data_IF_043015128891
#
_entry.id   IF_043015128891
#
_cell.length_a   1.000
_cell.length_b   1.000
_cell.length_c   1.000
_cell.angle_alpha   90.00
_cell.angle_beta   90.00
_cell.angle_gamma   90.00
#
_symmetry.space_group_name_H-M   'P 1'
#
loop_
_entity.id
_entity.type
_entity.pdbx_description
1 polymer ?
#
# COMPACT_ATOMS: atom_id res chain seq x y z
N UNK A 1 -7.37 23.87 -1.29
CA UNK A 1 -6.85 24.84 -1.13
C UNK A 1 -5.06 25.31 -1.44
N UNK A 2 -4.33 24.56 -0.68
CA UNK A 2 -2.85 24.76 -0.48
C UNK A 2 -2.16 24.63 -1.92
N UNK A 3 -2.78 23.41 -2.53
CA UNK A 3 -2.35 23.08 -3.83
C UNK A 3 -2.84 24.05 -5.56
N UNK A 4 -4.02 25.00 -4.95
CA UNK A 4 -4.63 25.65 -5.99
C UNK A 4 -5.49 24.60 -6.63
N UNK A 5 -6.30 23.76 -6.17
CA UNK A 5 -7.26 22.67 -6.95
C UNK A 5 -8.49 23.29 -6.10
N UNK A 6 -9.06 24.85 -6.46
CA UNK A 6 -10.07 25.21 -5.86
C UNK A 6 -11.41 24.13 -6.29
N UNK A 7 -11.69 23.71 -7.70
CA UNK A 7 -12.30 23.37 -7.85
C UNK A 7 -12.93 21.26 -7.92
N UNK A 8 -11.40 21.14 -7.32
CA UNK A 8 -11.32 19.04 -6.73
C UNK A 8 -12.15 19.02 -5.53
N UNK A 9 -13.10 17.84 -5.55
CA UNK A 9 -13.33 17.37 -4.20
C UNK A 9 -12.52 16.19 -3.86
N UNK A 10 -12.42 16.09 -2.59
CA UNK A 10 -11.67 15.36 -2.06
C UNK A 10 -12.10 14.06 -1.12
N UNK A 11 -11.78 13.25 -0.40
CA UNK A 11 -12.09 12.23 -0.03
C UNK A 11 -11.33 10.91 0.73
N UNK A 12 -11.02 10.44 1.86
CA UNK A 12 -10.12 9.42 2.69
C UNK A 12 -10.87 8.45 2.41
N UNK A 13 -9.48 7.25 2.19
CA UNK A 13 -9.87 5.93 2.17
C UNK A 13 -8.99 4.93 2.76
N UNK A 14 -9.53 4.37 3.85
CA UNK A 14 -9.00 3.33 4.65
C UNK A 14 -8.78 1.95 4.73
N UNK A 15 -7.45 1.55 4.21
CA UNK A 15 -7.65 -0.07 3.98
C UNK A 15 -5.88 -0.01 4.35
N UNK A 16 -5.36 0.96 5.49
CA UNK A 16 -4.28 0.49 6.03
C UNK A 16 -3.04 0.87 5.24
N UNK A 17 -2.22 -0.09 5.10
CA UNK A 17 -1.01 -0.31 3.98
C UNK A 17 -0.95 -1.03 2.39
N UNK A 18 -2.59 -1.18 2.74
CA UNK A 18 -3.37 -1.56 0.87
C UNK A 18 -3.99 -0.47 0.24
N UNK A 19 -3.77 0.80 1.48
CA UNK A 19 -4.54 2.26 1.34
C UNK A 19 -4.15 2.85 -0.28
N UNK A 20 -3.08 2.67 -0.39
CA UNK A 20 -2.79 3.33 -1.78
C UNK A 20 -2.75 2.69 -3.01
N UNK A 21 -3.05 1.19 -3.27
CA UNK A 21 -3.26 0.25 -4.07
C UNK A 21 -4.95 0.72 -4.43
N UNK A 22 -5.38 0.66 -3.40
CA UNK A 22 -7.23 0.70 -3.14
C UNK A 22 -7.50 2.08 -3.56
N UNK A 23 -6.78 2.96 -3.22
CA UNK A 23 -7.29 4.59 -3.79
C UNK A 23 -6.67 4.72 -4.96
N UNK A 24 -5.71 4.23 -5.53
CA UNK A 24 -5.55 4.52 -6.56
C UNK A 24 -6.20 3.73 -7.93
N UNK A 25 -6.63 2.63 -7.53
CA UNK A 25 -7.94 1.75 -8.30
C UNK A 25 -8.80 2.59 -8.70
N UNK A 26 -9.92 3.03 -7.31
CA UNK A 26 -10.90 3.90 -7.30
C UNK A 26 -10.65 5.40 -8.11
N UNK A 27 -9.48 6.05 -7.84
CA UNK A 27 -9.31 7.04 -9.01
C UNK A 27 -9.09 6.75 -10.73
N UNK A 28 -8.75 5.77 -10.55
CA UNK A 28 -8.52 5.12 -12.13
C UNK A 28 -10.16 5.13 -12.56
N UNK A 29 -11.03 4.22 -11.98
CA UNK A 29 -12.50 4.14 -12.64
C UNK A 29 -13.16 5.93 -12.52
N UNK A 30 -12.75 6.43 -11.32
CA UNK A 30 -12.98 7.75 -11.48
C UNK A 30 -13.14 8.34 -12.95
N UNK A 31 -11.66 8.61 -13.22
CA UNK A 31 -11.00 9.05 -14.26
C UNK A 31 -11.61 8.44 -15.43
N UNK A 32 -12.08 6.88 -15.55
CA UNK A 32 -12.80 6.50 -16.79
C UNK A 32 -14.10 6.54 -16.73
N UNK A 33 -14.57 6.93 -15.98
CA UNK A 33 -15.99 7.49 -16.16
C UNK A 33 -16.46 8.56 -16.70
N UNK A 34 -14.97 9.22 -17.46
CA UNK A 34 -15.23 10.04 -18.45
C UNK A 34 -15.69 11.53 -17.50
N UNK A 35 -15.86 11.42 -16.22
CA UNK A 35 -16.35 12.67 -15.54
C UNK A 35 -15.57 13.69 -15.13
N UNK A 36 -14.36 13.14 -14.87
CA UNK A 36 -13.06 13.77 -14.02
C UNK A 36 -12.28 13.29 -15.28
N UNK A 37 -10.82 14.29 -15.35
CA UNK A 37 -10.11 14.11 -16.23
C UNK A 37 -8.35 13.83 -15.23
N UNK A 38 -8.55 14.06 -14.22
CA UNK A 38 -7.41 14.05 -13.33
C UNK A 38 -7.47 13.22 -12.30
N UNK A 39 -6.81 12.90 -11.45
CA UNK A 39 -6.95 12.46 -9.80
C UNK A 39 -5.66 12.70 -9.20
N UNK A 40 -5.41 13.26 -8.34
CA UNK A 40 -3.94 13.07 -6.80
C UNK A 40 -4.42 12.02 -6.09
N UNK A 41 -3.83 10.67 -5.84
CA UNK A 41 -3.85 9.92 -5.26
C UNK A 41 -2.69 10.10 -4.27
N UNK A 42 -2.65 10.30 -2.94
CA UNK A 42 -1.59 9.97 -1.71
C UNK A 42 -1.82 9.16 -0.51
N UNK A 43 -0.81 8.66 -0.56
CA UNK A 43 -0.34 7.87 0.71
C UNK A 43 0.17 8.44 1.82
N UNK A 44 -0.10 9.32 3.26
CA UNK A 44 0.27 10.00 4.09
C UNK A 44 0.36 9.33 5.21
N UNK A 45 1.10 9.21 5.97
CA UNK A 45 1.07 8.81 7.55
C UNK A 45 2.44 8.83 8.28
N UNK A 46 2.05 9.18 9.74
CA UNK A 46 2.23 9.35 10.74
C UNK A 46 2.63 8.45 12.18
N UNK A 47 2.94 7.53 11.29
CA UNK A 47 3.21 6.19 12.12
C UNK A 47 4.10 6.79 13.69
N UNK A 48 4.59 7.81 13.87
CA UNK A 48 5.53 8.38 15.00
C UNK A 48 4.42 8.62 16.29
N UNK A 49 3.07 8.47 15.96
CA UNK A 49 2.10 9.62 16.83
C UNK A 49 1.14 7.69 17.46
N UNK A 50 1.14 6.66 16.50
CA UNK A 50 0.96 5.68 16.96
C UNK A 50 1.56 4.12 17.33
N UNK A 51 3.17 4.82 17.35
CA UNK A 51 4.10 3.72 17.88
C UNK A 51 4.23 3.78 19.61
N UNK A 52 3.71 2.61 20.29
CA UNK A 52 4.22 2.43 21.68
C UNK A 52 6.11 2.47 21.59
N UNK A 53 6.81 3.61 21.89
CA UNK A 53 8.62 3.71 21.77
C UNK A 53 9.14 2.62 22.71
N UNK A 54 8.31 2.41 23.48
CA UNK A 54 9.20 0.94 24.42
C UNK A 54 8.96 -0.09 23.97
N UNK A 55 7.88 -0.65 23.32
CA UNK A 55 8.10 -1.98 22.42
C UNK A 55 9.08 -1.93 21.21
N UNK A 56 10.08 -2.44 21.27
CA UNK A 56 10.62 -2.52 20.49
C UNK A 56 10.50 -3.59 19.04
N UNK A 57 9.67 -4.15 18.86
CA UNK A 57 9.24 -4.78 18.35
C UNK A 57 8.51 -4.35 17.27
N UNK A 58 8.07 -2.99 17.54
CA UNK A 58 7.06 -2.38 16.19
C UNK A 58 7.72 -0.91 15.87
N UNK A 59 8.54 -0.41 17.24
CA UNK A 59 8.91 1.11 17.11
C UNK A 59 9.86 1.12 16.33
N UNK A 60 10.57 0.27 16.31
CA UNK A 60 12.12 -0.10 14.97
C UNK A 60 11.81 -0.41 13.57
N UNK A 61 10.59 -0.52 13.33
CA UNK A 61 10.43 -0.75 12.25
C UNK A 61 9.20 0.21 11.24
N UNK A 62 8.56 1.65 11.91
CA UNK A 62 7.80 2.39 11.21
C UNK A 62 7.95 3.07 10.81
N UNK A 63 7.94 3.93 9.81
CA UNK A 63 8.62 5.69 9.38
C UNK A 63 7.59 6.65 9.54
N UNK A 64 7.48 7.57 9.46
CA UNK A 64 6.71 8.57 8.54
C UNK A 64 7.20 8.91 7.09
N UNK A 65 5.97 9.17 6.39
CA UNK A 65 6.15 9.28 5.04
C UNK A 65 4.84 10.15 4.19
N UNK A 66 4.86 10.76 3.21
CA UNK A 66 4.02 10.65 2.16
C UNK A 66 4.54 10.65 0.58
N UNK A 67 3.78 10.52 0.33
CA UNK A 67 3.99 10.49 -1.39
C UNK A 67 2.63 10.06 -2.05
N UNK A 68 2.84 10.59 -3.73
CA UNK A 68 2.16 10.33 -3.96
C UNK A 68 1.74 10.17 -5.89
N UNK A 69 0.98 9.79 -6.32
CA UNK A 69 0.56 10.03 -7.83
C UNK A 69 -0.28 11.23 -8.84
N UNK A 70 -0.26 11.39 -9.90
CA UNK A 70 -1.23 12.58 -10.68
C UNK A 70 -1.33 11.34 -11.71
N UNK A 71 -2.75 11.07 -11.71
CA UNK A 71 -2.97 10.36 -13.01
C UNK A 71 -3.94 11.24 -13.82
N UNK A 72 -3.76 11.05 -15.37
CA UNK A 72 -4.59 11.54 -16.15
C UNK A 72 -5.41 10.35 -17.10
N UNK A 73 -6.74 10.75 -17.40
CA UNK A 73 -7.49 10.49 -18.93
C UNK A 73 -6.29 10.25 -20.16
N UNK A 74 -6.06 9.10 -20.47
CA UNK A 74 -5.29 8.84 -21.33
C UNK A 74 -6.05 8.06 -22.76
N UNK A 75 -6.01 8.04 -24.48
CA UNK A 75 -6.54 7.21 -24.83
C UNK A 75 -5.48 5.82 -24.95
N UNK A 76 -4.90 5.68 -24.69
CA UNK A 76 -4.06 3.93 -24.27
C UNK A 76 -4.77 3.47 -23.10
N UNK A 77 -5.55 2.23 -22.28
CA UNK A 77 -5.25 2.20 -21.25
C UNK A 77 -3.99 1.91 -20.65
N UNK A 78 -3.61 2.39 -19.06
CA UNK A 78 -2.37 2.18 -19.27
C UNK A 78 -2.29 1.30 -17.60
N UNK A 79 -4.18 0.76 -17.19
CA UNK A 79 -4.31 0.05 -16.42
C UNK A 79 -4.55 -1.45 -16.77
N UNK A 80 -4.02 -2.09 -16.68
CA UNK A 80 -3.90 -3.43 -17.34
C UNK A 80 -5.12 -4.33 -16.88
N UNK A 81 -4.77 -4.71 -15.40
CA UNK A 81 -5.34 -6.00 -14.67
C UNK A 81 -5.63 -5.40 -12.96
N UNK A 82 -6.23 -5.73 -12.42
CA UNK A 82 -6.16 -5.96 -10.83
C UNK A 82 -7.05 -6.95 -10.05
N UNK A 83 -6.51 -7.35 -9.15
CA UNK A 83 -6.81 -7.66 -7.69
C UNK A 83 -7.14 -7.40 -6.68
N UNK A 84 -8.10 -7.08 -5.64
CA UNK A 84 -7.94 -6.49 -4.44
C UNK A 84 -8.91 -7.27 -3.96
N UNK A 85 -8.98 -7.80 -2.44
CA UNK A 85 -9.42 -9.01 -2.03
C UNK A 85 -8.89 -8.35 -0.16
N UNK A 86 -10.37 -8.53 0.47
CA UNK A 86 -10.00 -8.63 2.59
C UNK A 86 -10.30 -9.52 2.64
N UNK A 87 -10.18 -10.02 4.15
CA UNK A 87 -10.43 -11.00 4.71
C UNK A 87 -10.51 -10.63 6.39
N UNK A 88 -11.83 -10.25 6.33
CA UNK A 88 -12.47 -9.05 7.81
C UNK A 88 -12.24 -10.41 9.11
N UNK A 89 -11.86 -11.82 8.83
CA UNK A 89 -11.79 -12.98 10.04
C UNK A 89 -10.63 -12.74 10.84
N UNK A 90 -9.73 -12.23 10.28
CA UNK A 90 -8.14 -11.90 10.66
C UNK A 90 -7.90 -10.63 10.68
N UNK A 91 -8.74 -9.40 11.16
CA UNK A 91 -9.02 -8.19 11.67
C UNK A 91 -7.52 -8.21 12.86
N UNK A 92 -8.23 -8.74 13.82
CA UNK A 92 -7.04 -8.54 14.73
C UNK A 92 -5.27 -9.10 15.11
N UNK A 93 -4.98 -9.44 13.57
CA UNK A 93 -3.70 -10.10 13.15
C UNK A 93 -2.91 -8.07 13.29
N UNK A 94 -3.40 -7.14 12.63
CA UNK A 94 -2.79 -6.02 12.82
C UNK A 94 -4.08 -4.68 13.14
N UNK A 95 -3.70 -4.13 14.15
CA UNK A 95 -4.63 -3.25 14.93
C UNK A 95 -3.58 -1.53 15.24
N UNK A 96 -4.33 -0.67 15.04
CA UNK A 96 -4.03 0.44 15.69
C UNK A 96 -5.39 1.79 15.85
N UNK A 97 -4.67 2.57 16.91
CA UNK A 97 -5.28 3.74 17.03
C UNK A 97 -6.94 3.47 17.80
N UNK A 98 -7.43 2.63 18.80
CA UNK A 98 -8.54 2.32 18.95
C UNK A 98 -8.87 3.85 20.06
N UNK A 99 -9.91 4.11 18.94
CA UNK A 99 -10.76 5.62 19.73
C UNK A 99 -11.83 4.89 20.81
N UNK A 100 -11.85 4.70 22.14
CA UNK A 100 -13.06 4.62 22.99
C UNK A 100 -13.98 5.82 22.59
N UNK A 101 -14.98 5.03 22.29
CA UNK A 101 -16.00 6.34 22.31
C UNK A 101 -16.71 6.56 24.00
N UNK A 102 -15.88 7.38 24.64
CA UNK A 102 -16.52 8.57 25.33
C UNK A 102 -17.86 8.87 25.21
N UNK A 103 -18.45 8.78 25.89
CA UNK A 103 -20.02 9.38 26.00
C UNK A 103 -20.55 9.17 27.33
N UNK A 104 -21.18 9.84 27.88
CA UNK A 104 -22.38 9.98 28.88
C UNK A 104 -22.98 8.68 29.10
N UNK A 105 -23.20 7.84 28.02
CA UNK A 105 -24.02 6.83 27.87
C UNK A 105 -23.59 5.37 27.95
N UNK A 106 -21.64 5.49 27.58
CA UNK A 106 -21.28 4.52 27.46
C UNK A 106 -20.08 4.55 28.24
N UNK A 107 -19.99 3.11 29.44
CA UNK A 107 -18.59 3.53 30.04
C UNK A 107 -17.70 2.26 29.49
N UNK A 108 -16.96 2.53 28.37
CA UNK A 108 -16.61 0.80 28.23
C UNK A 108 -15.33 0.91 28.71
N UNK A 109 -15.66 -0.68 29.65
CA UNK A 109 -14.81 -1.35 30.65
C UNK A 109 -13.20 -1.65 30.07
N UNK A 110 -13.34 -2.02 28.28
CA UNK A 110 -11.61 -1.91 28.21
C UNK A 110 -10.74 -0.89 27.86
N UNK A 111 -10.07 -0.90 28.73
CA UNK A 111 -8.76 -0.48 27.66
C UNK A 111 -7.55 -0.62 26.98
N UNK A 112 -8.79 -0.51 25.76
CA UNK A 112 -8.11 -0.84 24.52
C UNK A 112 -7.12 0.22 24.35
N UNK A 113 -5.93 -0.47 23.48
CA UNK A 113 -4.54 -0.10 23.46
C UNK A 113 -4.79 1.11 22.26
N UNK A 114 -4.43 2.41 22.39
CA UNK A 114 -4.54 3.45 21.37
C UNK A 114 -3.34 3.30 20.63
N UNK A 115 -2.16 2.28 20.80
CA UNK A 115 -0.76 1.99 20.25
C UNK A 115 -1.24 0.90 19.15
N UNK A 116 -0.59 0.81 17.90
CA UNK A 116 -0.18 -0.17 17.12
C UNK A 116 -0.13 -1.75 17.52
N UNK A 117 -1.03 -2.31 17.47
CA UNK A 117 -0.56 -3.71 17.92
C UNK A 117 -0.19 -4.68 16.04
N UNK A 118 0.51 -5.45 16.45
CA UNK A 118 0.91 -6.31 15.38
C UNK A 118 1.42 -7.94 15.69
N UNK A 119 0.29 -9.03 15.14
CA UNK A 119 1.06 -10.63 14.99
C UNK A 119 2.36 -10.24 13.86
N UNK A 120 3.38 -10.14 14.17
CA UNK A 120 4.28 -10.37 13.16
C UNK A 120 4.39 -11.55 12.20
N UNK A 121 4.06 -12.86 13.10
CA UNK A 121 3.85 -14.02 12.52
C UNK A 121 2.40 -14.44 12.06
N UNK A 122 1.52 -13.81 11.99
CA UNK A 122 0.14 -13.90 11.34
C UNK A 122 0.30 -13.27 10.19
N UNK A 123 1.10 -11.70 10.31
CA UNK A 123 1.30 -11.02 9.12
C UNK A 123 2.11 -11.51 7.94
N UNK A 124 2.86 -12.58 7.95
CA UNK A 124 4.22 -12.90 7.65
C UNK A 124 4.18 -13.68 6.76
N UNK A 125 2.91 -14.98 7.71
CA UNK A 125 2.47 -16.01 6.93
C UNK A 125 1.24 -15.35 5.91
N UNK A 126 0.66 -14.62 6.14
CA UNK A 126 -0.52 -13.91 5.73
C UNK A 126 0.87 -13.80 4.11
N UNK A 127 1.10 -13.03 4.11
CA UNK A 127 1.46 -11.92 3.23
C UNK A 127 2.52 -13.07 1.74
N UNK A 128 3.06 -14.00 2.62
CA UNK A 128 3.56 -15.33 1.67
C UNK A 128 2.60 -15.85 1.43
N UNK A 129 1.49 -16.57 1.41
CA UNK A 129 0.46 -17.25 0.81
C UNK A 129 -0.34 -16.12 0.43
N UNK A 130 -1.30 -15.50 0.73
CA UNK A 130 -2.07 -14.55 0.46
C UNK A 130 -1.87 -13.56 -0.74
N UNK A 131 -0.83 -12.88 -0.32
CA UNK A 131 -0.17 -11.82 -1.29
C UNK A 131 0.52 -12.30 -2.45
N UNK A 132 1.33 -13.40 -2.45
CA UNK A 132 1.91 -14.37 -3.33
C UNK A 132 1.06 -15.08 -4.34
N UNK A 133 -0.42 -15.69 -3.80
CA UNK A 133 -1.50 -15.81 -4.76
C UNK A 133 -1.73 -14.60 -4.98
N UNK A 134 -2.37 -13.57 -4.62
CA UNK A 134 -2.54 -12.39 -5.52
C UNK A 134 -1.54 -11.85 -6.99
N UNK A 135 -0.59 -12.14 -6.33
CA UNK A 135 0.27 -11.09 -7.61
C UNK A 135 0.63 -12.37 -8.95
N UNK A 136 0.75 -14.12 -8.22
CA UNK A 136 0.55 -15.15 -9.44
C UNK A 136 -1.02 -14.90 -10.62
N UNK A 137 -1.92 -14.58 -9.63
CA UNK A 137 -2.99 -14.30 -10.48
C UNK A 137 -3.49 -13.16 -11.92
N UNK A 138 -1.90 -12.60 -11.42
CA UNK A 138 -1.84 -11.14 -12.47
C UNK A 138 -0.83 -11.38 -13.75
N UNK A 139 0.14 -12.11 -12.94
CA UNK A 139 1.72 -12.21 -13.39
C UNK A 139 2.42 -12.99 -13.20
N UNK A 140 3.38 -13.76 -14.18
CA UNK A 140 4.65 -14.77 -13.96
C UNK A 140 5.86 -13.82 -14.57
N UNK A 141 6.69 -14.25 -14.53
CA UNK A 141 8.00 -13.35 -14.45
C UNK A 141 8.51 -12.85 -15.57
N UNK A 142 7.98 -13.63 -16.86
CA UNK A 142 8.19 -13.33 -18.13
C UNK A 142 7.41 -12.40 -18.46
N UNK A 143 6.07 -12.09 -17.87
CA UNK A 143 5.20 -10.82 -18.22
C UNK A 143 5.43 -9.38 -17.71
N UNK A 144 6.21 -9.73 -16.56
CA UNK A 144 6.54 -7.84 -15.60
C UNK A 144 7.92 -7.85 -15.46
N UNK A 145 7.93 -6.65 -15.42
CA UNK A 145 9.55 -6.33 -15.54
C UNK A 145 9.89 -6.02 -14.08
N UNK A 146 8.85 -5.00 -13.08
CA UNK A 146 9.00 -4.82 -11.91
C UNK A 146 7.81 -4.89 -10.80
N UNK A 147 8.27 -5.48 -9.95
CA UNK A 147 7.02 -4.89 -8.92
C UNK A 147 7.63 -4.24 -7.30
N UNK A 148 6.87 -3.12 -6.94
CA UNK A 148 6.58 -2.68 -5.93
C UNK A 148 5.95 -3.01 -4.99
N UNK A 149 6.24 -3.56 -4.28
CA UNK A 149 5.44 -4.14 -3.17
C UNK A 149 5.47 -3.31 -1.89
N UNK A 150 4.20 -3.23 -1.01
CA UNK A 150 4.20 -2.43 0.20
C UNK A 150 5.30 -3.10 1.37
N UNK A 151 6.25 -2.12 1.59
CA UNK A 151 7.81 -2.05 2.29
C UNK A 151 7.98 -2.47 3.46
N UNK A 152 6.58 -3.59 3.92
CA UNK A 152 6.55 -3.93 5.82
C UNK A 152 8.33 -4.25 5.83
N UNK A 153 8.68 -5.90 5.52
CA UNK A 153 9.61 -6.63 5.69
C UNK A 153 10.78 -6.74 4.62
N UNK A 154 11.79 -6.66 4.50
CA UNK A 154 12.72 -7.40 3.50
C UNK A 154 12.16 -8.68 3.13
N UNK A 155 12.36 -9.65 4.67
CA UNK A 155 12.41 -10.92 4.24
C UNK A 155 11.04 -11.02 3.63
N UNK A 156 10.08 -10.66 4.37
CA UNK A 156 8.67 -11.12 3.43
C UNK A 156 8.78 -10.90 1.54
N UNK A 157 9.50 -9.76 1.47
CA UNK A 157 9.44 -9.18 -0.53
C UNK A 157 10.60 -10.78 -0.70
N UNK A 158 11.91 -11.37 0.54
CA UNK A 158 12.51 -12.63 -0.40
C UNK A 158 11.75 -13.88 -0.44
N UNK A 159 10.94 -13.81 0.75
CA UNK A 159 10.06 -14.94 0.85
C UNK A 159 8.73 -15.37 -0.99
N UNK A 160 8.11 -13.74 -1.33
CA UNK A 160 7.36 -13.50 -1.70
C UNK A 160 8.15 -13.78 -3.56
N UNK A 161 8.99 -13.45 -3.52
CA UNK A 161 9.93 -13.69 -4.63
C UNK A 161 10.34 -15.19 -5.15
N UNK A 162 10.60 -15.91 -4.06
CA UNK A 162 11.10 -17.31 -3.98
C UNK A 162 9.78 -18.20 -4.33
N UNK A 163 8.83 -17.97 -3.63
CA UNK A 163 7.30 -18.52 -3.96
C UNK A 163 6.27 -18.19 -4.91
N UNK A 164 6.45 -17.08 -5.73
CA UNK A 164 5.87 -16.62 -6.86
C UNK A 164 6.96 -17.24 -7.86
N UNK A 165 8.49 -17.74 -7.57
CA UNK A 165 9.42 -17.78 -8.57
C UNK A 165 9.48 -16.64 -9.66
N UNK A 166 8.94 -15.57 -9.28
CA UNK A 166 9.92 -14.60 -10.25
C UNK A 166 11.37 -13.77 -9.54
N UNK A 167 11.64 -13.51 -10.37
CA UNK A 167 13.49 -12.81 -10.44
C UNK A 167 13.30 -11.91 -8.91
N UNK A 168 13.87 -12.22 -7.92
CA UNK A 168 14.03 -10.94 -6.98
C UNK A 168 14.63 -9.72 -7.22
N UNK A 169 15.68 -9.35 -8.30
CA UNK A 169 16.36 -8.25 -8.83
C UNK A 169 14.59 -7.57 -9.61
N UNK A 170 13.96 -7.96 -9.68
CA UNK A 170 12.22 -7.35 -10.15
C UNK A 170 11.53 -6.83 -9.20
N UNK A 171 11.97 -6.85 -7.62
CA UNK A 171 10.99 -6.43 -6.54
C UNK A 171 12.11 -5.35 -6.37
N UNK A 172 11.91 -4.29 -6.94
CA UNK A 172 12.39 -2.94 -6.04
C UNK A 172 11.99 -2.87 -4.38
N UNK A 173 13.26 -2.43 -3.89
CA UNK A 173 13.23 -1.65 -2.45
C UNK A 173 14.03 -0.77 -2.15
N UNK A 174 13.71 0.06 -0.82
CA UNK A 174 14.06 1.21 -0.47
C UNK A 174 14.39 1.21 1.27
N UNK A 175 13.61 0.01 1.89
CA UNK A 175 13.13 -0.40 3.39
C UNK A 175 14.49 0.43 4.23
N UNK A 176 15.42 0.37 3.90
CA UNK A 176 16.97 0.32 4.58
C UNK A 176 16.38 2.40 4.63
N UNK A 177 16.27 2.81 3.76
CA UNK A 177 16.35 4.20 4.07
C UNK A 177 14.85 4.62 4.94
N UNK A 178 13.80 4.39 4.52
CA UNK A 178 12.18 4.96 5.27
C UNK A 178 11.62 3.96 6.08
N UNK A 179 11.97 2.85 5.98
CA UNK A 179 11.14 1.62 6.93
C UNK A 179 9.98 1.37 6.72
N UNK A 180 9.33 1.05 7.27
CA UNK A 180 7.85 0.31 6.22
C UNK A 180 6.88 1.97 7.36
N UNK A 181 6.68 2.64 6.03
CA UNK A 181 5.68 4.32 5.97
C UNK A 181 3.94 3.58 5.09
N UNK A 182 3.76 2.39 5.53
CA UNK A 182 2.38 1.95 5.50
C UNK A 182 1.90 1.89 3.95
N UNK A 183 0.79 2.77 3.64
CA UNK A 183 0.37 3.17 2.68
C UNK A 183 1.31 4.35 1.58
N UNK A 184 1.84 4.96 2.06
CA UNK A 184 3.26 5.74 1.47
C UNK A 184 4.44 5.01 0.78
N UNK A 185 4.47 3.67 1.66
CA UNK A 185 5.86 3.20 0.83
C UNK A 185 5.72 2.41 -0.83
N UNK A 186 4.74 2.77 -1.27
CA UNK A 186 4.54 2.11 -2.90
C UNK A 186 4.92 3.33 -3.36
N UNK A 187 4.34 4.53 -3.19
CA UNK A 187 4.63 5.77 -3.90
C UNK A 187 5.63 6.09 -3.87
N UNK A 188 6.13 6.13 -2.82
CA UNK A 188 8.02 6.71 -2.42
C UNK A 188 8.67 6.11 -3.18
N UNK A 189 8.79 4.54 -3.11
CA UNK A 189 9.42 3.76 -4.15
C UNK A 189 9.69 3.90 -5.04
N UNK A 190 8.49 4.17 -6.10
CA UNK A 190 7.56 4.60 -7.16
C UNK A 190 8.80 5.57 -7.73
N UNK A 191 8.40 6.86 -6.69
CA UNK A 191 9.14 8.03 -6.99
C UNK A 191 10.92 7.82 -7.13
N UNK A 192 11.53 7.26 -5.94
CA UNK A 192 12.72 7.01 -6.05
C UNK A 192 12.87 6.36 -7.73
N UNK A 193 12.33 4.87 -7.95
CA UNK A 193 12.57 4.17 -9.54
C UNK A 193 12.46 5.15 -10.45
N UNK A 194 12.02 6.18 -10.62
CA UNK A 194 11.77 7.27 -11.63
C UNK A 194 12.62 8.09 -11.65
N UNK A 195 12.96 8.67 -10.46
CA UNK A 195 14.30 9.67 -10.25
C UNK A 195 15.11 9.13 -10.46
N UNK A 196 15.76 7.62 -10.22
CA UNK A 196 17.06 7.01 -10.61
C UNK A 196 16.85 6.24 -12.14
N UNK A 197 16.04 6.40 -12.98
CA UNK A 197 16.00 6.02 -14.13
C UNK A 197 15.34 4.49 -14.32
N UNK A 198 15.04 3.64 -12.85
CA UNK A 198 14.93 2.15 -13.20
C UNK A 198 13.13 2.18 -13.86
N UNK A 199 12.64 2.88 -13.23
CA UNK A 199 11.08 3.03 -14.04
C UNK A 199 11.81 4.27 -15.17
N UNK A 200 10.34 4.47 -16.14
CA UNK A 200 10.79 5.49 -17.23
C UNK A 200 9.14 5.35 -17.48
N UNK A 201 8.44 6.53 -17.26
CA UNK A 201 6.97 7.29 -17.29
C UNK A 201 6.81 7.26 -18.85
N UNK A 202 5.94 6.93 -19.71
CA UNK A 202 5.78 6.47 -20.89
C UNK A 202 6.45 5.71 -21.60
N UNK A 203 7.20 4.74 -20.91
CA UNK A 203 8.01 3.24 -21.55
C UNK A 203 6.62 2.32 -21.61
N UNK A 204 6.79 1.35 -22.14
CA UNK A 204 5.95 0.16 -21.59
C UNK A 204 6.01 -0.74 -21.03
N UNK A 205 7.23 -0.77 -19.96
CA UNK A 205 7.04 -1.57 -18.81
C UNK A 205 6.31 -1.84 -17.87
N UNK A 206 6.12 -3.04 -17.52
CA UNK A 206 4.97 -3.92 -16.80
C UNK A 206 5.20 -3.38 -15.49
N UNK A 207 3.87 -3.14 -15.02
CA UNK A 207 4.57 -2.93 -13.30
C UNK A 207 3.30 -3.01 -12.63
N UNK A 208 4.05 -4.20 -11.55
CA UNK A 208 2.52 -4.45 -10.20
C UNK A 208 2.71 -3.58 -8.92
N UNK A 209 2.10 -2.95 -8.67
CA UNK A 209 1.52 -2.42 -6.76
C UNK A 209 1.14 -3.34 -6.08
N UNK A 210 1.69 -3.48 -5.24
CA UNK A 210 1.07 -4.79 -4.65
C UNK A 210 0.77 -4.18 -2.86
N UNK A 211 0.03 -3.37 -2.99
CA UNK A 211 -0.20 -3.51 -1.15
C UNK A 211 -1.14 -4.30 -0.41
N UNK A 212 -0.61 -4.48 1.15
CA UNK A 212 -0.93 -5.82 2.08
C UNK A 212 -0.86 -5.02 3.22
N UNK A 213 -2.01 -5.37 4.16
CA UNK A 213 -1.94 -5.22 5.61
C UNK A 213 -3.39 -4.45 6.43
N UNK A 214 -3.18 -4.20 7.26
CA UNK A 214 -4.69 -4.09 8.44
C UNK A 214 -5.86 -4.43 7.90
N UNK A 215 -6.91 -5.17 8.50
CA UNK A 215 -7.88 -5.44 8.00
C UNK A 215 -8.25 -7.09 7.78
N UNK A 216 -7.71 -7.85 7.64
CA UNK A 216 -6.67 -7.71 6.62
C UNK A 216 -6.95 -7.34 4.98
N UNK A 217 -6.41 -6.18 4.65
CA UNK A 217 -6.81 -6.42 3.38
C UNK A 217 -5.45 -6.13 2.57
N UNK A 218 -5.43 -7.05 1.11
CA UNK A 218 -4.47 -6.81 -0.17
C UNK A 218 -4.88 -6.34 -1.43
N UNK A 219 -3.92 -6.29 -2.47
CA UNK A 219 -4.27 -6.39 -3.96
C UNK A 219 -2.91 -5.57 -4.01
N UNK A 220 -3.17 -6.22 -5.75
CA UNK A 220 -2.56 -5.64 -6.83
C UNK A 220 -2.86 -5.05 -7.99
N UNK A 221 -2.15 -3.98 -8.52
CA UNK A 221 -2.33 -3.42 -9.95
C UNK A 221 -1.58 -3.93 -10.68
N UNK A 222 -1.88 -4.17 -12.03
CA UNK A 222 -0.89 -4.28 -13.07
C UNK A 222 -0.79 -3.55 -14.03
N UNK A 223 0.12 -2.70 -14.54
CA UNK A 223 0.11 -1.06 -15.17
C UNK A 223 1.18 -1.34 -16.03
N UNK A 224 1.28 -0.71 -17.42
CA UNK A 224 2.18 -0.36 -18.18
C UNK A 224 2.36 1.17 -17.91
N UNK A 225 3.64 1.58 -18.09
CA UNK A 225 4.40 3.39 -17.49
C UNK A 225 4.49 3.75 -19.06
#
# INVERSE_FOLDING_TARGET
GAIGATEAFAFDISAACSGFVYALSMAEKLVLSGRYQTGLVIGGETFSKMLDWTDRSTAVLFGDGAAGVLIEAAETPHFLDEKLQADGQRWAALTSGYTINESPFYQGHEQASKMLQMEGRSIFDFAIKDVSQNILSLVTDETVDYLLLHQANVRIIDKIARKTKISREKFLTNMDKYGNTSAASIPILLDEAVENGTLILGSQQRVVLTGFGGGLTWGSLLLTL
#
